data_IF_102230511644
#
_entry.id   IF_102230511644
#
_cell.length_a   1.000
_cell.length_b   1.000
_cell.length_c   1.000
_cell.angle_alpha   90.00
_cell.angle_beta   90.00
_cell.angle_gamma   90.00
#
_symmetry.space_group_name_H-M   'P 1'
#
loop_
_entity.id
_entity.type
_entity.pdbx_description
1 polymer ?
#
# COMPACT_ATOMS: atom_id res chain seq x y z
N UNK A 1 -10.92 10.36 2.05
CA UNK A 1 -10.22 11.12 1.41
C UNK A 1 -9.83 12.63 2.34
N UNK A 2 -8.99 12.68 2.74
CA UNK A 2 -8.62 14.20 3.37
C UNK A 2 -9.03 15.14 2.62
N UNK A 3 -9.30 16.75 2.59
CA UNK A 3 -10.06 17.86 2.45
C UNK A 3 -9.22 18.10 0.92
N UNK A 4 -7.68 18.18 1.24
CA UNK A 4 -6.77 18.15 -0.06
C UNK A 4 -6.57 17.06 -1.55
N UNK A 5 -7.51 15.83 -1.00
CA UNK A 5 -7.32 14.64 -1.96
C UNK A 5 -9.04 14.88 -2.49
N UNK A 6 -9.92 15.69 -2.05
CA UNK A 6 -11.05 15.41 -2.07
C UNK A 6 -11.70 15.66 -4.37
N UNK A 7 -10.29 17.06 -4.41
CA UNK A 7 -10.70 17.54 -5.81
C UNK A 7 -10.83 16.34 -6.51
N UNK A 8 -9.08 15.40 -6.24
CA UNK A 8 -9.01 14.22 -7.33
C UNK A 8 -9.86 13.65 -7.20
N UNK A 9 -10.52 13.19 -6.15
CA UNK A 9 -11.89 12.15 -6.18
C UNK A 9 -12.96 12.32 -6.66
N UNK A 10 -12.99 13.90 -7.29
CA UNK A 10 -14.29 13.95 -7.84
C UNK A 10 -14.47 13.60 -9.26
N UNK A 11 -15.82 12.74 -9.21
CA UNK A 11 -16.40 11.84 -10.21
C UNK A 11 -15.94 10.29 -10.36
N UNK A 12 -15.62 10.21 -9.20
CA UNK A 12 -15.28 8.43 -9.03
C UNK A 12 -16.12 8.21 -7.74
N UNK A 13 -17.22 7.39 -7.96
CA UNK A 13 -17.99 6.30 -7.25
C UNK A 13 -17.48 5.94 -5.49
N UNK A 14 -17.63 6.55 -4.60
CA UNK A 14 -17.47 5.85 -3.11
C UNK A 14 -18.56 5.29 -2.43
N UNK A 15 -17.97 3.53 -2.18
CA UNK A 15 -18.57 2.90 -1.63
C UNK A 15 -18.75 3.23 -0.53
N UNK A 16 -19.42 3.01 0.64
CA UNK A 16 -19.62 2.97 1.91
C UNK A 16 -18.76 2.36 2.48
N UNK A 17 -18.44 2.04 3.38
CA UNK A 17 -17.46 1.71 4.35
C UNK A 17 -18.71 0.65 5.19
N UNK A 18 -18.51 -0.53 5.06
CA UNK A 18 -19.27 -1.62 6.10
C UNK A 18 -18.33 -2.07 7.34
N UNK A 19 -18.49 -1.00 8.54
CA UNK A 19 -17.95 -1.34 9.48
C UNK A 19 -16.46 -1.12 9.60
N UNK A 20 -16.27 0.35 8.69
CA UNK A 20 -14.94 0.83 8.53
C UNK A 20 -13.94 -0.16 7.42
N UNK A 21 -14.26 -0.98 6.91
CA UNK A 21 -13.85 -2.12 6.46
C UNK A 21 -14.35 -1.97 4.89
N UNK A 22 -13.51 -2.30 4.00
CA UNK A 22 -13.74 -2.15 2.83
C UNK A 22 -15.56 -3.50 2.68
N UNK A 23 -16.67 -2.77 1.92
CA UNK A 23 -17.50 -3.35 1.61
C UNK A 23 -17.57 -4.32 0.26
N UNK A 24 -16.93 -5.49 0.41
CA UNK A 24 -16.73 -6.57 -0.36
C UNK A 24 -18.01 -6.82 -1.37
N UNK A 25 -18.86 -7.15 -0.75
CA UNK A 25 -19.84 -7.38 -1.05
C UNK A 25 -21.01 -6.35 -1.84
N UNK A 26 -20.66 -5.21 -1.58
CA UNK A 26 -21.04 -4.01 -2.29
C UNK A 26 -20.28 -3.76 -3.31
N UNK A 27 -19.10 -4.19 -3.60
CA UNK A 27 -18.34 -3.79 -4.78
C UNK A 27 -18.26 -5.12 -5.88
N UNK A 28 -18.54 -6.37 -5.40
CA UNK A 28 -19.15 -7.73 -6.04
C UNK A 28 -20.26 -7.03 -6.87
N UNK A 29 -21.17 -6.55 -6.24
CA UNK A 29 -22.43 -6.36 -7.03
C UNK A 29 -22.79 -5.60 -7.42
N UNK A 30 -21.66 -4.46 -7.20
CA UNK A 30 -21.36 -3.17 -8.26
C UNK A 30 -20.80 -3.87 -9.80
N UNK A 31 -19.80 -4.55 -9.63
CA UNK A 31 -18.90 -4.93 -10.50
C UNK A 31 -17.86 -3.55 -11.31
N UNK A 32 -17.84 -2.70 -11.20
CA UNK A 32 -17.26 -1.67 -11.69
C UNK A 32 -16.14 -2.53 -12.27
N UNK A 33 -15.58 -1.83 -13.63
CA UNK A 33 -14.42 -2.41 -14.46
C UNK A 33 -13.03 -2.40 -13.68
N UNK A 34 -13.01 -0.94 -12.92
CA UNK A 34 -12.15 -0.84 -11.83
C UNK A 34 -12.36 -0.68 -9.99
N UNK A 35 -11.20 -1.27 -9.46
CA UNK A 35 -12.01 -0.76 -7.80
C UNK A 35 -10.48 -0.01 -7.69
N UNK A 36 -10.62 0.59 -6.69
CA UNK A 36 -9.96 2.19 -6.10
C UNK A 36 -9.52 1.14 -4.85
N UNK A 37 -8.58 0.48 -4.20
CA UNK A 37 -8.31 -0.17 -2.78
C UNK A 37 -7.32 0.26 -2.12
N UNK A 38 -7.07 1.24 -1.37
CA UNK A 38 -6.12 2.01 -0.35
C UNK A 38 -5.72 0.63 0.80
N UNK A 39 -4.15 0.69 1.21
CA UNK A 39 -3.84 -0.02 2.08
C UNK A 39 -4.21 -1.81 2.35
N UNK A 40 -2.75 -2.39 0.99
CA UNK A 40 -3.19 -3.45 0.59
C UNK A 40 -3.05 -4.58 1.24
N UNK A 41 -1.90 -4.14 2.40
CA UNK A 41 -1.34 -5.29 3.64
C UNK A 41 -2.30 -4.89 4.79
N UNK A 42 -3.57 -4.15 4.87
CA UNK A 42 -4.47 -3.86 5.92
C UNK A 42 -5.02 -4.96 6.70
N UNK A 43 -5.41 -5.41 8.28
CA UNK A 43 -5.73 -6.52 8.50
C UNK A 43 -7.15 -5.67 9.12
N UNK A 44 -7.90 -6.81 7.99
CA UNK A 44 -9.44 -6.56 8.37
C UNK A 44 -9.72 -6.60 9.87
N UNK A 45 -10.78 -6.05 10.35
CA UNK A 45 -11.78 -6.27 11.41
C UNK A 45 -12.01 -7.63 11.94
N UNK A 46 -12.17 -8.15 13.19
CA UNK A 46 -12.89 -9.39 13.21
C UNK A 46 -14.59 -9.57 12.59
N UNK A 47 -14.53 -10.54 12.45
CA UNK A 47 -15.80 -11.24 11.55
C UNK A 47 -16.01 -10.84 10.19
N UNK A 48 -14.76 -9.69 9.61
CA UNK A 48 -14.75 -9.88 8.37
C UNK A 48 -14.60 -10.50 7.54
N UNK A 49 -15.16 -10.74 6.24
CA UNK A 49 -15.32 -12.29 5.56
C UNK A 49 -13.96 -12.57 4.78
N UNK A 50 -13.05 -11.56 4.87
CA UNK A 50 -11.35 -12.21 5.10
C UNK A 50 -10.46 -11.33 5.95
N UNK A 51 -9.32 -12.24 6.58
CA UNK A 51 -8.49 -11.40 7.74
C UNK A 51 -7.72 -10.71 7.27
N UNK A 52 -7.55 -10.16 5.92
CA UNK A 52 -6.67 -9.26 5.09
C UNK A 52 -7.07 -9.00 3.75
N UNK A 53 -6.78 -7.45 3.30
CA UNK A 53 -7.53 -6.59 2.62
C UNK A 53 -7.03 -7.26 1.83
N UNK A 54 -5.75 -7.93 1.30
CA UNK A 54 -5.25 -8.50 -0.16
C UNK A 54 -6.28 -9.79 -0.60
N UNK A 55 -6.96 -10.31 0.22
CA UNK A 55 -7.54 -11.56 0.33
C UNK A 55 -8.63 -11.04 -0.75
N UNK A 56 -9.21 -9.73 0.04
CA UNK A 56 -10.78 -9.22 -0.46
C UNK A 56 -10.14 -8.53 -2.28
N UNK A 57 -9.05 -7.95 -2.14
CA UNK A 57 -8.49 -7.85 -3.89
C UNK A 57 -8.08 -8.96 -4.35
N UNK A 58 -7.98 -10.08 -4.01
CA UNK A 58 -7.62 -11.99 -4.56
C UNK A 58 -9.27 -11.97 -5.28
N UNK A 59 -10.22 -11.62 -4.56
CA UNK A 59 -11.18 -12.27 -4.53
C UNK A 59 -12.23 -11.12 -5.48
N UNK A 60 -11.82 -9.54 -5.64
CA UNK A 60 -12.24 -9.06 -6.66
C UNK A 60 -11.58 -9.07 -7.95
N UNK A 61 -10.57 -9.33 -8.10
CA UNK A 61 -9.52 -9.99 -9.50
C UNK A 61 -10.06 -11.15 -9.84
N UNK A 62 -10.31 -12.11 -8.88
CA UNK A 62 -11.08 -13.52 -9.69
C UNK A 62 -12.60 -12.89 -10.01
N UNK A 63 -13.29 -12.23 -9.76
CA UNK A 63 -14.40 -12.07 -10.10
C UNK A 63 -14.41 -10.85 -11.49
N UNK A 64 -13.07 -10.70 -12.01
CA UNK A 64 -12.59 -10.51 -13.13
C UNK A 64 -13.18 -8.84 -12.58
N UNK A 65 -12.33 -7.80 -11.89
CA UNK A 65 -12.89 -6.59 -10.99
C UNK A 65 -11.08 -6.13 -11.18
N UNK A 66 -10.44 -5.01 -12.70
CA UNK A 66 -9.38 -4.23 -12.48
C UNK A 66 -9.31 -4.36 -10.59
N UNK A 67 -7.81 -3.80 -10.23
CA UNK A 67 -8.06 -3.40 -8.94
C UNK A 67 -6.61 -2.93 -8.66
N UNK A 68 -6.49 -1.30 -8.21
CA UNK A 68 -5.13 -0.49 -8.37
C UNK A 68 -5.54 -0.63 -6.97
N UNK A 69 -4.05 -0.69 -6.14
CA UNK A 69 -4.14 -0.61 -4.86
C UNK A 69 -2.42 0.06 -4.24
N UNK A 70 -2.25 0.70 -3.16
CA UNK A 70 -1.26 1.18 -2.39
C UNK A 70 -0.73 0.29 -1.67
N UNK A 71 0.73 0.37 -1.57
CA UNK A 71 1.23 -0.59 -0.28
C UNK A 71 2.31 0.51 -0.30
N UNK A 72 2.92 0.49 1.05
CA UNK A 72 3.91 1.11 1.40
C UNK A 72 5.44 -0.31 1.81
N UNK A 73 6.44 -0.11 1.16
CA UNK A 73 7.40 -0.80 1.17
C UNK A 73 7.98 -1.45 2.58
N UNK A 74 7.45 -0.89 3.98
CA UNK A 74 7.66 -1.40 5.49
C UNK A 74 6.36 -2.64 5.49
N UNK A 75 5.66 -3.30 4.59
CA UNK A 75 4.36 -4.00 4.92
C UNK A 75 5.28 -5.35 4.05
N UNK A 76 6.10 -4.97 3.32
CA UNK A 76 6.14 -6.09 2.39
C UNK A 76 7.21 -7.17 3.96
N UNK A 77 6.81 -8.71 3.45
CA UNK A 77 6.87 -9.08 4.72
C UNK A 77 8.64 -9.52 4.21
N UNK A 78 9.14 -10.12 3.44
CA UNK A 78 10.37 -10.15 3.52
C UNK A 78 11.72 -9.09 3.98
N UNK A 79 10.80 -7.84 4.29
CA UNK A 79 11.52 -6.50 4.48
C UNK A 79 11.56 -5.77 5.84
N UNK A 80 10.96 -6.97 6.75
CA UNK A 80 10.29 -6.83 7.72
C UNK A 80 11.19 -6.65 8.78
N UNK A 81 12.18 -7.61 8.70
CA UNK A 81 13.51 -7.76 9.94
C UNK A 81 14.61 -6.58 9.50
N UNK A 82 14.80 -6.06 8.37
CA UNK A 82 15.44 -4.67 8.00
C UNK A 82 14.51 -3.67 8.03
N UNK A 83 12.99 -3.42 8.13
CA UNK A 83 12.80 -2.64 8.62
C UNK A 83 12.60 -1.99 9.83
N UNK A 84 12.51 -3.18 10.79
CA UNK A 84 12.49 -3.21 12.25
C UNK A 84 14.00 -2.91 12.61
N UNK A 85 15.13 -3.36 11.85
CA UNK A 85 17.01 -2.39 12.19
C UNK A 85 17.03 -0.99 12.00
N UNK A 86 16.06 -0.44 11.02
CA UNK A 86 16.51 0.58 10.56
C UNK A 86 15.39 1.40 11.79
N UNK A 87 14.00 1.28 11.84
CA UNK A 87 13.38 2.16 12.54
C UNK A 87 12.94 1.70 14.23
N UNK A 88 13.67 0.75 14.29
CA UNK A 88 13.11 0.02 16.23
C UNK A 88 11.83 -0.12 16.15
N UNK A 89 11.04 -0.30 15.02
CA UNK A 89 9.83 -0.64 15.01
C UNK A 89 9.37 -2.00 13.92
N UNK A 90 8.91 -3.51 14.73
CA UNK A 90 8.40 -4.03 14.02
C UNK A 90 7.13 -4.00 13.33
N UNK A 91 6.81 -3.94 12.24
CA UNK A 91 5.53 -4.05 11.72
C UNK A 91 4.65 -4.94 11.57
N UNK A 92 3.79 -5.01 12.24
CA UNK A 92 2.67 -6.32 12.40
C UNK A 92 1.91 -6.39 11.13
N UNK A 93 1.35 -5.90 10.27
CA UNK A 93 0.96 -5.81 9.15
C UNK A 93 1.58 -5.73 8.09
N UNK A 94 1.75 -7.00 7.62
CA UNK A 94 2.81 -7.87 6.92
C UNK A 94 1.98 -8.51 5.28
N UNK A 95 2.62 -8.12 3.96
CA UNK A 95 1.79 -8.36 2.67
C UNK A 95 3.01 -9.71 2.54
N UNK A 96 2.63 -10.96 2.38
CA UNK A 96 3.37 -11.41 1.52
C UNK A 96 3.98 -11.15 0.11
N UNK A 97 5.22 -11.54 0.05
CA UNK A 97 5.75 -11.18 -1.62
C UNK A 97 5.23 -11.46 -2.61
N UNK A 98 4.64 -12.78 -2.33
CA UNK A 98 3.78 -13.51 -3.74
C UNK A 98 2.76 -12.70 -4.17
N UNK A 99 2.33 -12.05 -3.20
CA UNK A 99 0.99 -10.79 -3.86
C UNK A 99 1.70 -9.63 -4.35
N UNK A 100 2.56 -9.24 -4.26
CA UNK A 100 3.11 -7.89 -5.32
C UNK A 100 3.55 -8.87 -6.59
N UNK A 101 4.77 -10.32 -6.68
CA UNK A 101 4.82 -10.64 -7.61
C UNK A 101 3.74 -11.14 -8.49
N UNK A 102 2.82 -11.15 -8.29
CA UNK A 102 1.21 -11.14 -8.80
C UNK A 102 0.75 -9.79 -9.84
N UNK A 103 1.18 -9.05 -9.54
CA UNK A 103 0.94 -7.52 -9.75
C UNK A 103 1.25 -7.32 -11.28
N UNK A 104 0.51 -7.10 -12.04
CA UNK A 104 0.82 -6.23 -13.60
C UNK A 104 1.43 -5.58 -13.95
N UNK A 105 1.21 -4.42 -12.94
CA UNK A 105 2.16 -3.22 -12.67
C UNK A 105 2.66 -2.74 -11.23
N UNK A 106 3.40 -2.50 -11.33
CA UNK A 106 4.30 -1.98 -9.96
C UNK A 106 4.96 -0.47 -9.86
N UNK A 107 3.69 0.49 -9.88
CA UNK A 107 4.75 1.87 -10.09
C UNK A 107 5.09 2.62 -8.71
N UNK A 108 6.47 3.13 -8.86
CA UNK A 108 7.07 3.66 -7.67
C UNK A 108 6.51 5.08 -7.28
N UNK A 109 5.80 5.54 -6.53
CA UNK A 109 5.66 7.07 -6.02
C UNK A 109 6.84 7.48 -5.26
N UNK A 110 7.69 8.13 -5.48
CA UNK A 110 8.89 8.26 -4.89
C UNK A 110 9.07 10.14 -4.44
N UNK A 111 8.90 10.03 -3.25
CA UNK A 111 8.94 11.23 -1.81
C UNK A 111 10.00 11.51 -1.35
N UNK A 112 11.16 12.71 -1.94
CA UNK A 112 12.23 12.37 -0.48
C UNK A 112 11.37 12.82 0.89
N UNK A 113 12.70 12.43 1.96
CA UNK A 113 12.68 12.45 3.04
C UNK A 113 11.76 13.93 3.69
N UNK A 114 12.15 14.70 3.03
CA UNK A 114 12.24 16.34 3.33
C UNK A 114 10.47 16.78 2.59
N UNK A 115 9.90 16.31 1.46
CA UNK A 115 8.54 16.41 0.95
C UNK A 115 7.97 15.86 1.99
N UNK A 116 8.23 14.65 2.76
CA UNK A 116 7.48 13.71 3.46
C UNK A 116 6.91 14.28 4.93
N UNK A 117 8.44 14.71 5.47
CA UNK A 117 8.26 15.20 6.91
C UNK A 117 6.95 16.52 6.97
N UNK A 118 7.61 17.71 5.55
CA UNK A 118 6.34 18.66 5.22
C UNK A 118 5.06 18.66 5.00
N UNK A 119 4.83 17.03 4.12
CA UNK A 119 3.47 16.72 4.10
C UNK A 119 2.80 16.44 6.10
N UNK A 120 3.64 15.38 6.56
CA UNK A 120 3.31 15.19 7.87
C UNK A 120 3.06 16.88 8.87
N UNK A 121 4.29 17.60 8.90
CA UNK A 121 3.72 18.50 9.50
C UNK A 121 2.58 19.54 9.26
N UNK A 122 2.28 19.63 7.99
CA UNK A 122 0.86 19.90 7.04
C UNK A 122 -0.57 19.16 7.59
N UNK A 123 -0.38 18.03 8.72
CA UNK A 123 -1.19 17.14 8.92
C UNK A 123 -2.10 16.56 7.55
N UNK A 124 -0.96 16.48 6.60
CA UNK A 124 -1.49 15.79 5.24
C UNK A 124 -1.73 14.03 5.28
N UNK A 125 -0.88 13.71 6.43
CA UNK A 125 -0.90 12.16 6.47
C UNK A 125 -1.54 11.94 7.88
N UNK A 126 -1.48 12.44 8.83
CA UNK A 126 -1.56 11.97 9.88
C UNK A 126 -2.70 13.50 10.57
N UNK A 127 -3.55 13.11 11.66
CA UNK A 127 -3.78 14.36 13.00
C UNK A 127 -2.73 14.64 13.68
N UNK A 128 -2.23 16.09 13.29
CA UNK A 128 -1.30 16.24 14.10
C UNK A 128 -0.62 15.50 15.36
N UNK A 129 -1.64 15.16 16.29
CA UNK A 129 -1.06 15.07 17.58
C UNK A 129 -0.33 13.20 17.49
N UNK A 130 -1.23 12.60 16.63
CA UNK A 130 -0.28 11.38 15.93
C UNK A 130 0.90 11.69 14.75
N UNK A 131 1.20 12.77 14.26
CA UNK A 131 1.99 13.03 13.06
C UNK A 131 3.14 13.98 13.96
N UNK A 132 3.44 14.42 15.54
CA UNK A 132 4.27 14.59 16.09
C UNK A 132 5.07 13.53 16.58
N UNK A 133 4.48 12.52 17.22
CA UNK A 133 4.56 10.93 17.12
C UNK A 133 5.29 10.07 16.66
N UNK A 134 4.79 10.38 15.64
CA UNK A 134 5.37 9.69 14.14
C UNK A 134 6.86 10.19 14.05
N UNK A 135 6.59 11.42 13.65
CA UNK A 135 7.92 12.12 13.84
C UNK A 135 9.48 11.67 14.51
N UNK A 136 9.01 11.65 16.08
CA UNK A 136 9.77 11.94 16.93
C UNK A 136 10.65 10.19 16.69
N UNK A 137 9.77 9.09 16.63
CA UNK A 137 10.13 8.00 16.36
C UNK A 137 10.65 6.86 14.86
N UNK A 138 9.99 7.11 13.54
CA UNK A 138 9.57 6.46 12.71
C UNK A 138 10.00 7.42 11.92
N UNK A 139 9.04 8.34 11.12
CA UNK A 139 9.83 9.20 10.35
C UNK A 139 10.78 10.22 10.92
N UNK A 140 11.91 9.82 10.85
CA UNK A 140 13.27 10.90 11.00
C UNK A 140 14.08 10.49 10.00
N UNK A 141 14.61 11.53 9.47
CA UNK A 141 15.11 11.52 7.95
C UNK A 141 16.09 10.73 7.64
N UNK A 142 16.85 10.19 8.33
CA UNK A 142 17.76 8.81 8.28
C UNK A 142 17.21 7.63 8.10
N UNK A 143 16.00 7.12 8.58
CA UNK A 143 14.65 6.31 8.38
C UNK A 143 14.33 6.20 7.21
N UNK A 144 13.43 7.27 6.36
CA UNK A 144 13.30 7.40 5.58
C UNK A 144 13.98 7.62 4.13
N UNK A 145 15.36 8.51 4.75
CA UNK A 145 16.36 7.62 3.61
C UNK A 145 16.07 5.96 3.31
N UNK A 146 16.74 5.34 4.22
CA UNK A 146 16.75 4.13 3.89
C UNK A 146 15.74 3.31 3.77
N UNK A 147 14.59 3.39 4.08
CA UNK A 147 13.21 3.38 3.42
C UNK A 147 13.04 3.91 2.07
N UNK A 148 13.33 4.74 1.80
CA UNK A 148 12.98 5.01 0.27
C UNK A 148 14.39 4.00 -0.69
N UNK A 149 15.42 4.15 -0.18
CA UNK A 149 16.27 3.19 -0.56
C UNK A 149 15.82 1.64 -0.97
N UNK A 150 14.90 1.28 -0.11
CA UNK A 150 14.47 0.07 0.12
C UNK A 150 13.68 -0.44 -1.25
N UNK A 151 12.35 1.09 -1.04
CA UNK A 151 11.56 0.60 -2.28
C UNK A 151 12.27 0.57 -3.73
N UNK A 152 13.02 1.58 -3.92
CA UNK A 152 13.73 1.49 -5.39
C UNK A 152 14.41 0.62 -5.21
N UNK A 153 15.10 -0.22 -4.34
CA UNK A 153 15.69 -1.67 -4.69
C UNK A 153 14.56 -2.34 -5.26
N UNK A 154 13.75 -2.43 -4.03
CA UNK A 154 12.43 -3.64 -4.12
C UNK A 154 11.64 -3.65 -5.91
N UNK A 155 11.39 -2.05 -6.24
CA UNK A 155 11.06 -1.73 -7.83
C UNK A 155 12.26 -2.41 -8.25
N UNK A 156 13.21 -1.96 -8.58
CA UNK A 156 14.56 -2.99 -9.62
C UNK A 156 14.56 -4.04 -9.52
N UNK A 157 14.44 -4.73 -8.32
CA UNK A 157 14.34 -6.60 -8.57
C UNK A 157 13.36 -6.75 -9.58
N UNK A 158 11.61 -5.97 -8.97
CA UNK A 158 10.82 -6.45 -9.79
C UNK A 158 11.28 -6.42 -10.95
N UNK A 159 11.59 -5.44 -11.70
CA UNK A 159 11.93 -5.38 -13.36
C UNK A 159 12.58 -5.94 -13.52
N UNK A 160 13.71 -6.46 -13.22
CA UNK A 160 14.75 -7.55 -13.53
C UNK A 160 13.93 -9.16 -13.46
N UNK A 161 12.61 -9.33 -12.72
CA UNK A 161 12.28 -10.80 -12.68
C UNK A 161 11.74 -10.62 -13.57
N UNK A 162 11.07 -9.47 -14.26
CA UNK A 162 10.45 -9.51 -15.77
C UNK A 162 10.86 -9.36 -16.70
N UNK A 163 11.99 -8.81 -16.72
CA UNK A 163 12.86 -8.91 -17.91
C UNK A 163 13.51 -10.57 -18.17
N UNK A 164 13.82 -11.12 -16.80
CA UNK A 164 13.91 -12.50 -16.78
C UNK A 164 13.06 -13.59 -17.26
N UNK A 165 11.88 -13.51 -17.04
CA UNK A 165 10.33 -13.69 -17.63
C UNK A 165 10.35 -14.06 -18.97
N UNK A 166 10.43 -12.78 -19.03
CA UNK A 166 9.91 -12.50 -20.16
C UNK A 166 11.18 -13.29 -21.64
N UNK A 167 12.56 -13.25 -21.26
CA UNK A 167 13.80 -13.88 -21.87
C UNK A 167 13.57 -15.62 -21.88
N UNK A 168 12.62 -16.04 -20.81
CA UNK A 168 12.52 -17.49 -20.92
C UNK A 168 11.35 -17.82 -21.47
N UNK A 169 10.72 -16.86 -21.75
CA UNK A 169 8.88 -17.39 -22.26
C UNK A 169 9.93 -17.16 -24.48
N UNK A 170 11.12 -16.58 -24.16
CA UNK A 170 11.37 -16.08 -25.88
C UNK A 170 11.94 -17.39 -26.40
N UNK A 171 12.59 -17.86 -25.52
CA UNK A 171 14.21 -19.06 -25.71
C UNK A 171 13.40 -20.22 -25.89
#
# INVERSE_FOLDING_TARGET
AREETRALTEGLEILSRREQELDIDAMLARRPEVALVDELAHTNAEGSRHPKRWMDVDELLNAGIDVWSTLNVQHIESLNDIVARITHIRVRETLPDAVLERADEVELIDLTPDELIERLEQGKVYAPDQAQRALRNYFVPGNLAALRELAMRRAADRIDEQVRGLRRAQG
#
